data_IF_475006771689
#
_entry.id   IF_475006771689
#
_cell.length_a   1.000
_cell.length_b   1.000
_cell.length_c   1.000
_cell.angle_alpha   90.00
_cell.angle_beta   90.00
_cell.angle_gamma   90.00
#
_symmetry.space_group_name_H-M   'P 1'
#
loop_
_entity.id
_entity.type
_entity.pdbx_description
1 polymer ?
#
# COMPACT_ATOMS: atom_id res chain seq x y z
N UNK A 1 6.95 23.63 24.88
CA UNK A 1 7.12 23.25 22.96
C UNK A 1 6.71 22.13 22.19
N UNK A 2 5.77 22.19 21.59
CA UNK A 2 5.25 21.92 20.28
C UNK A 2 6.57 20.67 19.18
N UNK A 3 6.71 19.93 19.69
CA UNK A 3 7.78 18.73 19.04
C UNK A 3 7.06 18.59 17.60
N UNK A 4 7.22 19.25 16.91
CA UNK A 4 6.69 19.35 15.64
C UNK A 4 7.47 18.04 15.07
N UNK A 5 7.41 16.53 14.99
CA UNK A 5 7.95 15.40 14.17
C UNK A 5 8.32 15.80 12.92
N UNK A 6 9.76 16.13 12.45
CA UNK A 6 10.11 16.26 11.63
C UNK A 6 9.88 15.21 10.79
N UNK A 7 8.56 14.65 10.22
CA UNK A 7 8.32 13.18 9.50
C UNK A 7 8.37 13.79 7.73
N UNK A 8 8.97 15.05 7.15
CA UNK A 8 8.58 15.64 6.44
C UNK A 8 9.58 14.76 5.01
N UNK A 9 10.67 14.12 5.33
CA UNK A 9 11.95 13.49 4.73
C UNK A 9 12.06 11.87 4.69
N UNK A 10 10.68 11.44 5.49
CA UNK A 10 10.82 9.83 4.86
C UNK A 10 10.37 9.69 3.83
N UNK A 11 10.90 8.82 3.38
CA UNK A 11 10.25 8.33 1.80
C UNK A 11 9.22 7.18 1.63
N UNK A 12 8.16 7.96 0.67
CA UNK A 12 7.27 7.66 0.49
C UNK A 12 7.50 5.52 0.65
N UNK A 13 8.24 4.79 -0.13
CA UNK A 13 8.10 3.73 -0.10
C UNK A 13 8.27 3.35 1.61
N UNK A 14 9.24 3.56 2.81
CA UNK A 14 9.69 3.48 3.59
C UNK A 14 8.02 3.98 4.76
N UNK A 15 7.78 4.62 4.46
CA UNK A 15 6.51 5.08 5.09
C UNK A 15 4.91 3.87 5.14
N UNK A 16 4.99 3.55 3.55
CA UNK A 16 3.70 2.26 3.19
C UNK A 16 4.49 0.97 3.90
N UNK A 17 5.53 0.41 3.78
CA UNK A 17 6.38 -0.84 4.56
C UNK A 17 5.97 -0.46 5.52
N UNK A 18 5.97 0.63 6.28
CA UNK A 18 5.67 0.77 7.85
C UNK A 18 4.60 0.47 8.60
N UNK A 19 3.97 0.98 7.43
CA UNK A 19 2.32 0.64 7.71
C UNK A 19 1.56 -0.29 7.99
N UNK A 20 2.73 -1.19 6.79
CA UNK A 20 2.15 -2.64 6.38
C UNK A 20 2.92 -3.66 7.91
N UNK A 21 3.57 -3.28 7.72
CA UNK A 21 4.53 -3.90 9.04
C UNK A 21 3.64 -3.98 10.33
N UNK A 22 2.89 -3.01 10.44
CA UNK A 22 2.70 -2.69 11.61
C UNK A 22 0.92 -3.34 11.64
N UNK A 23 0.01 -3.09 10.35
CA UNK A 23 -1.13 -4.12 10.19
C UNK A 23 -0.02 -6.21 10.27
N UNK A 24 0.52 -6.30 9.51
CA UNK A 24 0.87 -7.61 9.77
C UNK A 24 1.14 -7.87 10.79
N UNK A 25 2.03 -7.10 11.94
CA UNK A 25 2.57 -7.23 13.08
C UNK A 25 0.82 -7.29 14.09
N UNK A 26 -0.07 -6.43 13.89
CA UNK A 26 -0.64 -6.23 14.44
C UNK A 26 -2.03 -7.96 14.17
N UNK A 27 -2.16 -8.26 13.43
CA UNK A 27 -2.86 -9.34 12.95
C UNK A 27 -2.24 -10.66 13.53
N UNK A 28 -0.45 -10.81 13.78
CA UNK A 28 -0.25 -12.33 14.00
C UNK A 28 -0.85 -11.86 15.93
N UNK A 29 -0.49 -11.17 15.83
CA UNK A 29 -0.83 -11.03 17.83
C UNK A 29 -1.78 -10.69 18.34
N UNK A 30 -2.57 -10.41 16.80
CA UNK A 30 -4.71 -10.75 17.40
C UNK A 30 -4.88 -12.39 17.11
N UNK A 31 -4.24 -13.04 16.28
CA UNK A 31 -4.38 -13.73 16.02
C UNK A 31 -3.89 -15.41 16.70
N UNK A 32 -2.35 -14.94 17.36
CA UNK A 32 -1.84 -15.35 18.81
C UNK A 32 -2.71 -15.65 20.27
N UNK A 33 -3.47 -14.16 20.27
CA UNK A 33 -3.81 -14.08 21.27
C UNK A 33 -5.11 -14.76 21.48
N UNK A 34 -6.06 -14.69 20.09
CA UNK A 34 -7.31 -15.36 19.55
C UNK A 34 -6.94 -17.46 20.42
N UNK A 35 -5.83 -17.77 19.43
CA UNK A 35 -5.76 -19.09 19.97
C UNK A 35 -5.46 -19.35 21.49
N UNK A 36 -4.39 -18.32 21.73
CA UNK A 36 -4.05 -18.88 23.28
C UNK A 36 -5.52 -18.87 24.55
N UNK A 37 -6.70 -17.62 24.09
CA UNK A 37 -7.73 -17.72 24.52
C UNK A 37 -8.47 -18.96 24.31
N UNK A 38 -8.46 -19.01 22.89
CA UNK A 38 -9.35 -20.79 23.07
C UNK A 38 -8.71 -21.92 23.56
N UNK A 39 -7.46 -22.21 23.59
CA UNK A 39 -6.64 -22.93 24.42
C UNK A 39 -6.66 -23.14 25.83
N UNK A 40 -7.08 -22.17 26.35
CA UNK A 40 -7.27 -21.89 28.11
C UNK A 40 -8.48 -22.21 28.08
N UNK A 41 -10.19 -21.83 27.22
CA UNK A 41 -11.33 -21.90 27.36
C UNK A 41 -11.35 -23.55 27.51
N UNK A 42 -10.43 -24.25 26.15
CA UNK A 42 -10.78 -25.78 25.96
C UNK A 42 -10.24 -26.24 27.23
N UNK A 43 -9.14 -26.01 28.08
CA UNK A 43 -9.03 -26.81 29.24
C UNK A 43 -9.35 -26.78 30.38
N UNK A 44 -10.17 -25.40 30.65
CA UNK A 44 -11.01 -25.52 31.84
C UNK A 44 -12.44 -26.24 31.26
N UNK A 45 -13.02 -25.72 30.19
CA UNK A 45 -14.37 -26.80 30.23
C UNK A 45 -13.70 -28.61 30.23
N UNK A 46 -12.46 -29.08 29.86
CA UNK A 46 -12.31 -30.36 30.59
C UNK A 46 -12.29 -30.29 31.53
N UNK A 47 -11.57 -29.57 32.33
CA UNK A 47 -11.78 -29.54 33.87
C UNK A 47 -13.19 -29.84 34.42
N UNK A 48 -14.18 -28.54 34.25
CA UNK A 48 -15.35 -28.64 34.31
C UNK A 48 -16.18 -30.10 34.10
N UNK A 49 -16.14 -30.54 32.92
CA UNK A 49 -16.75 -31.69 32.41
C UNK A 49 -15.80 -32.77 33.59
N UNK A 50 -14.52 -33.29 33.26
CA UNK A 50 -14.20 -33.57 34.45
C UNK A 50 -14.69 -33.84 35.97
N UNK A 51 -14.59 -32.85 36.88
CA UNK A 51 -15.62 -32.67 37.98
C UNK A 51 -16.37 -33.02 37.34
N UNK A 52 -17.62 -33.11 37.36
CA UNK A 52 -19.01 -33.39 37.20
C UNK A 52 -19.11 -34.71 36.66
N UNK A 53 -18.19 -35.60 35.78
CA UNK A 53 -18.20 -36.71 35.64
C UNK A 53 -17.39 -37.53 37.13
N UNK A 54 -16.84 -36.78 37.96
CA UNK A 54 -16.61 -37.35 39.12
C UNK A 54 -17.49 -37.59 40.21
N UNK A 55 -18.51 -36.41 39.75
CA UNK A 55 -19.83 -36.13 40.92
C UNK A 55 -21.11 -36.70 40.13
N UNK A 56 -21.14 -37.36 39.13
CA UNK A 56 -22.07 -38.14 38.92
C UNK A 56 -21.50 -39.77 39.15
N UNK A 57 -20.75 -39.88 38.77
CA UNK A 57 -19.86 -41.58 39.45
C UNK A 57 -19.46 -41.71 40.74
N UNK A 58 -19.33 -40.53 41.90
CA UNK A 58 -19.16 -40.82 43.24
C UNK A 58 -20.93 -40.73 43.66
N UNK A 59 -22.06 -40.26 43.08
CA UNK A 59 -23.00 -40.05 43.26
C UNK A 59 -23.62 -42.12 43.33
N UNK A 60 -23.39 -42.76 41.95
CA UNK A 60 -23.67 -43.59 41.12
C UNK A 60 -23.03 -44.92 42.79
N UNK A 61 -21.88 -44.73 43.05
CA UNK A 61 -21.38 -45.44 44.03
C UNK A 61 -21.96 -45.16 45.06
N UNK A 62 -22.68 -44.30 45.66
CA UNK A 62 -23.52 -43.54 47.01
C UNK A 62 -24.72 -44.15 46.52
N UNK A 63 -25.66 -44.49 45.47
CA UNK A 63 -26.64 -44.54 45.33
C UNK A 63 -27.04 -46.14 45.40
N UNK A 64 -25.81 -46.92 44.94
CA UNK A 64 -25.62 -48.77 44.93
C UNK A 64 -25.72 -48.38 46.70
N UNK A 65 -24.48 -48.45 47.37
CA UNK A 65 -25.24 -48.04 48.72
C UNK A 65 -26.08 -48.10 49.30
N UNK A 66 -26.60 -46.97 49.13
CA UNK A 66 -28.40 -46.94 49.73
C UNK A 66 -29.28 -48.23 49.40
N UNK A 67 -29.00 -48.68 48.01
CA UNK A 67 -29.81 -49.98 47.86
C UNK A 67 -29.29 -50.77 48.53
N UNK A 68 -28.10 -51.05 49.06
CA UNK A 68 -27.26 -52.15 49.96
C UNK A 68 -27.81 -52.22 51.25
N UNK A 69 -28.48 -50.74 51.66
CA UNK A 69 -28.79 -50.48 53.04
C UNK A 69 -30.31 -50.85 53.03
N UNK A 70 -30.89 -50.26 51.72
CA UNK A 70 -32.55 -51.22 51.90
C UNK A 70 -33.08 -52.73 51.59
N UNK A 71 -31.65 -53.32 50.89
CA UNK A 71 -32.08 -54.39 51.00
C UNK A 71 -31.31 -54.92 52.37
N UNK A 72 -30.22 -54.87 52.81
CA UNK A 72 -30.32 -55.23 54.39
C UNK A 72 -31.41 -54.57 55.57
N UNK A 73 -32.39 -53.77 55.11
CA UNK A 73 -33.69 -53.52 56.28
C UNK A 73 -34.47 -54.63 55.50
N UNK A 74 -34.38 -54.64 54.10
CA UNK A 74 -35.25 -55.69 53.27
C UNK A 74 -35.46 -57.23 54.35
N UNK A 75 -34.08 -57.37 54.55
CA UNK A 75 -33.18 -58.74 55.26
C UNK A 75 -34.05 -59.03 56.59
N UNK A 76 -33.64 -57.66 57.41
CA UNK A 76 -34.40 -58.06 58.66
C UNK A 76 -35.69 -57.32 59.17
N UNK A 77 -36.66 -57.24 58.16
CA UNK A 77 -38.05 -56.97 58.10
C UNK A 77 -38.84 -58.64 57.81
N UNK A 78 -37.68 -59.04 56.95
CA UNK A 78 -38.43 -60.64 56.50
C UNK A 78 -37.98 -61.50 57.43
N UNK A 79 -37.04 -61.39 58.65
CA UNK A 79 -36.30 -62.16 59.30
C UNK A 79 -37.79 -61.65 60.90
N UNK A 80 -38.08 -60.60 60.96
CA UNK A 80 -39.02 -60.27 62.21
C UNK A 80 -39.98 -60.99 61.72
N UNK A 81 -40.78 -60.94 60.35
CA UNK A 81 -41.62 -61.88 59.87
C UNK A 81 -41.82 -63.09 59.91
N UNK A 82 -40.59 -63.59 59.67
CA UNK A 82 -40.47 -65.41 59.13
C UNK A 82 -40.56 -66.09 60.94
N UNK A 83 -40.14 -65.05 61.89
CA UNK A 83 -40.12 -65.34 63.60
C UNK A 83 -41.76 -64.82 63.99
N UNK A 84 -41.91 -64.32 63.64
CA UNK A 84 -43.25 -63.83 64.60
C UNK A 84 -44.22 -64.88 63.41
N UNK A 85 -44.40 -65.27 62.34
CA UNK A 85 -45.08 -66.89 61.75
C UNK A 85 -44.82 -67.69 62.43
N UNK A 86 -43.56 -68.32 62.36
CA UNK A 86 -42.96 -69.53 63.67
C UNK A 86 -43.26 -69.40 64.72
N UNK A 87 -43.77 -68.45 65.44
CA UNK A 87 -44.54 -68.13 67.00
C UNK A 87 -46.08 -68.36 66.66
N UNK A 88 -46.24 -68.09 65.75
CA UNK A 88 -48.39 -68.44 65.40
C UNK A 88 -48.78 -69.58 64.58
N UNK A 89 -47.40 -70.83 64.20
CA UNK A 89 -47.72 -71.62 63.99
C UNK A 89 -47.59 -72.90 64.62
N UNK A 90 -48.43 -73.30 65.31
CA UNK A 90 -48.97 -74.44 65.88
C UNK A 90 -49.22 -75.18 65.40
N UNK A 91 -49.01 -75.53 64.03
CA UNK A 91 -49.48 -76.79 63.19
C UNK A 91 -48.56 -77.30 62.17
N UNK A 92 -48.27 -79.09 62.48
CA UNK A 92 -46.91 -79.35 61.87
C UNK A 92 -47.02 -79.26 60.14
N UNK A 93 -46.20 -78.22 59.79
CA UNK A 93 -45.42 -78.73 57.87
C UNK A 93 -44.01 -79.87 57.95
N UNK A 94 -44.61 -80.58 57.32
CA UNK A 94 -43.55 -81.80 56.71
C UNK A 94 -42.23 -81.48 56.32
N UNK A 95 -41.61 -82.14 57.49
CA UNK A 95 -39.77 -82.24 56.87
C UNK A 95 -39.48 -82.60 55.29
N UNK A 96 -39.44 -81.73 54.78
CA UNK A 96 -37.89 -81.92 53.72
C UNK A 96 -37.13 -81.92 54.19
N UNK A 97 -36.42 -83.28 53.45
CA UNK A 97 -35.01 -83.52 54.10
C UNK A 97 -34.31 -83.24 53.04
N UNK A 98 -33.31 -82.17 52.97
CA UNK A 98 -32.32 -82.11 52.59
C UNK A 98 -31.44 -81.48 54.00
N UNK A 99 -30.41 -81.72 54.15
CA UNK A 99 -29.46 -81.02 55.46
C UNK A 99 -28.67 -80.19 55.50
N UNK A 100 -29.19 -79.08 54.68
CA UNK A 100 -28.59 -77.65 54.42
C UNK A 100 -29.33 -76.24 55.08
N UNK A 101 -30.19 -76.42 56.49
CA UNK A 101 -30.00 -75.36 56.63
C UNK A 101 -29.72 -74.26 56.65
N UNK A 102 -29.57 -73.42 55.80
CA UNK A 102 -29.01 -71.91 56.35
C UNK A 102 -30.11 -71.65 57.37
N UNK A 103 -29.37 -70.92 58.12
CA UNK A 103 -30.28 -70.35 59.14
C UNK A 103 -31.19 -69.40 58.85
N UNK A 104 -31.06 -68.91 57.19
CA UNK A 104 -32.19 -67.91 56.66
C UNK A 104 -33.08 -68.43 56.16
N UNK A 105 -34.06 -67.83 56.10
CA UNK A 105 -35.52 -68.27 55.16
C UNK A 105 -34.82 -67.86 53.56
N UNK A 106 -35.33 -68.69 52.46
CA UNK A 106 -34.95 -68.64 51.22
C UNK A 106 -35.29 -67.46 50.29
N UNK A 107 -35.73 -66.77 51.12
CA UNK A 107 -36.16 -64.80 50.26
C UNK A 107 -35.09 -63.83 51.55
N UNK A 108 -34.64 -64.38 52.54
CA UNK A 108 -33.80 -63.40 53.41
C UNK A 108 -32.06 -63.63 52.15
N UNK A 109 -31.94 -65.19 52.38
CA UNK A 109 -30.55 -65.27 52.03
C UNK A 109 -30.81 -64.48 49.97
N UNK A 110 -31.56 -64.40 49.77
CA UNK A 110 -32.22 -63.76 48.51
C UNK A 110 -31.14 -61.98 48.10
N UNK A 111 -31.98 -61.64 48.96
CA UNK A 111 -31.37 -60.69 49.29
C UNK A 111 -30.27 -59.98 49.76
N UNK A 112 -29.48 -60.73 50.53
CA UNK A 112 -28.39 -60.69 51.06
C UNK A 112 -27.67 -61.00 49.67
N UNK A 113 -28.20 -61.41 49.25
CA UNK A 113 -26.82 -61.80 47.87
C UNK A 113 -26.77 -60.95 46.68
N UNK A 114 -28.25 -60.11 46.51
CA UNK A 114 -28.31 -58.70 46.19
C UNK A 114 -27.70 -57.48 46.22
N UNK A 115 -27.72 -57.92 48.04
CA UNK A 115 -26.85 -56.51 48.70
C UNK A 115 -25.66 -56.76 48.01
N UNK A 116 -25.12 -57.88 47.73
CA UNK A 116 -23.43 -58.59 47.80
C UNK A 116 -22.93 -57.61 46.10
N UNK A 117 -24.17 -57.67 45.39
CA UNK A 117 -23.82 -57.33 43.95
C UNK A 117 -24.06 -56.44 44.15
N UNK A 118 -25.22 -55.45 44.84
CA UNK A 118 -24.87 -54.09 44.70
C UNK A 118 -23.74 -53.14 45.60
N UNK A 119 -23.26 -54.12 46.36
CA UNK A 119 -21.89 -53.35 47.06
C UNK A 119 -21.13 -53.57 46.36
N UNK A 120 -21.16 -54.93 44.99
CA UNK A 120 -19.54 -55.02 44.29
C UNK A 120 -20.11 -53.86 42.86
N UNK A 121 -20.97 -53.05 42.66
CA UNK A 121 -21.59 -52.13 41.79
C UNK A 121 -21.10 -50.93 42.35
N UNK A 122 -21.33 -50.57 43.23
CA UNK A 122 -20.89 -49.46 44.58
C UNK A 122 -19.54 -49.09 43.85
N UNK A 123 -18.58 -50.31 44.37
CA UNK A 123 -17.26 -50.19 44.53
C UNK A 123 -16.50 -50.06 43.21
N UNK A 124 -17.53 -50.75 42.04
CA UNK A 124 -16.89 -50.23 40.96
C UNK A 124 -17.12 -48.89 40.09
N UNK A 125 -18.54 -48.10 40.63
CA UNK A 125 -18.57 -47.00 40.44
C UNK A 125 -17.10 -46.14 41.21
N UNK A 126 -17.21 -46.71 42.57
CA UNK A 126 -16.21 -45.79 43.32
C UNK A 126 -14.52 -45.96 42.66
N UNK A 127 -14.40 -46.95 42.21
CA UNK A 127 -13.17 -46.86 41.78
C UNK A 127 -12.89 -45.98 39.82
N UNK A 128 -13.91 -45.72 39.60
CA UNK A 128 -14.02 -45.03 38.82
C UNK A 128 -14.07 -43.51 39.13
N UNK A 129 -14.32 -43.10 39.70
CA UNK A 129 -14.30 -42.26 40.75
C UNK A 129 -12.56 -41.30 40.97
N UNK A 130 -12.01 -42.68 41.52
CA UNK A 130 -10.79 -42.48 41.84
C UNK A 130 -9.88 -42.62 40.89
N UNK A 131 -10.08 -42.98 39.77
CA UNK A 131 -9.41 -42.77 38.35
C UNK A 131 -9.51 -41.49 37.59
N UNK A 132 -11.03 -41.01 37.92
CA UNK A 132 -11.41 -39.58 37.63
C UNK A 132 -10.81 -38.51 38.33
N UNK A 133 -10.34 -38.98 39.45
CA UNK A 133 -9.95 -37.74 40.15
C UNK A 133 -8.47 -37.60 40.50
N UNK A 134 -8.06 -38.48 39.94
CA UNK A 134 -6.46 -38.81 39.75
C UNK A 134 -6.06 -37.50 39.01
N UNK A 135 -5.57 -36.68 39.52
CA UNK A 135 -4.29 -35.57 38.95
C UNK A 135 -5.20 -34.34 39.14
N UNK A 136 -6.48 -34.40 39.76
CA UNK A 136 -7.04 -33.24 39.98
C UNK A 136 -6.28 -32.45 41.14
N UNK A 137 -7.14 -31.39 41.25
CA UNK A 137 -6.34 -30.13 42.18
C UNK A 137 -6.83 -30.85 43.35
N UNK A 138 -6.33 -30.92 44.23
CA UNK A 138 -7.01 -32.24 45.74
C UNK A 138 -6.13 -31.00 46.77
N UNK A 139 -4.98 -29.83 46.73
CA UNK A 139 -4.91 -28.77 47.58
C UNK A 139 -5.85 -28.89 49.35
N UNK A 140 -6.92 -29.18 49.33
CA UNK A 140 -7.80 -28.96 50.73
C UNK A 140 -7.90 -30.26 51.07
N UNK A 141 -7.93 -31.49 50.43
CA UNK A 141 -7.83 -32.40 50.58
C UNK A 141 -9.74 -33.60 50.84
N UNK A 142 -10.41 -32.50 50.26
CA UNK A 142 -11.29 -32.90 50.04
C UNK A 142 -12.06 -34.26 48.91
N UNK A 143 -11.46 -34.71 48.08
CA UNK A 143 -11.46 -36.13 47.34
C UNK A 143 -10.99 -37.15 48.30
N UNK A 144 -9.65 -37.04 48.83
CA UNK A 144 -9.35 -37.91 50.02
C UNK A 144 -10.11 -38.34 50.95
N UNK A 145 -10.59 -37.08 51.32
CA UNK A 145 -11.24 -37.48 52.58
C UNK A 145 -12.73 -38.04 52.40
N UNK A 146 -12.79 -37.57 50.93
CA UNK A 146 -14.37 -38.52 50.43
C UNK A 146 -13.81 -39.86 49.68
N UNK A 147 -13.25 -40.46 49.53
CA UNK A 147 -12.86 -41.35 49.15
C UNK A 147 -12.19 -42.54 50.64
N UNK A 148 -11.48 -41.60 51.66
CA UNK A 148 -11.53 -42.57 53.26
C UNK A 148 -12.42 -42.80 54.11
N UNK A 149 -13.49 -41.65 53.96
CA UNK A 149 -14.84 -42.11 54.19
C UNK A 149 -15.76 -42.79 53.39
N UNK A 150 -15.53 -43.12 52.31
CA UNK A 150 -16.10 -44.26 51.51
C UNK A 150 -15.99 -45.62 51.57
N UNK A 151 -13.94 -45.95 51.68
CA UNK A 151 -13.48 -46.79 52.07
C UNK A 151 -13.89 -47.40 53.37
N UNK A 152 -13.91 -46.53 54.15
CA UNK A 152 -14.13 -46.68 55.39
C UNK A 152 -15.72 -47.55 56.16
N UNK A 153 -16.79 -46.39 55.53
CA UNK A 153 -18.12 -47.17 55.25
C UNK A 153 -18.29 -48.42 54.87
N UNK A 154 -17.93 -49.09 53.51
CA UNK A 154 -17.78 -50.16 52.86
C UNK A 154 -17.18 -50.92 53.67
N UNK A 155 -15.75 -51.18 54.39
CA UNK A 155 -14.69 -52.04 54.87
C UNK A 155 -15.64 -52.10 56.13
N UNK A 156 -15.31 -51.14 56.96
CA UNK A 156 -15.69 -51.25 58.39
C UNK A 156 -16.94 -50.79 58.94
N UNK A 157 -18.01 -50.56 58.06
CA UNK A 157 -19.53 -50.26 58.73
C UNK A 157 -20.35 -51.43 57.70
N UNK A 158 -20.46 -51.55 56.55
CA UNK A 158 -21.61 -52.99 55.54
C UNK A 158 -21.09 -53.66 55.45
N UNK A 159 -19.88 -54.24 55.27
CA UNK A 159 -19.37 -55.56 55.30
C UNK A 159 -20.10 -56.23 56.89
N UNK A 160 -19.27 -55.49 58.19
CA UNK A 160 -19.99 -56.46 59.08
C UNK A 160 -21.31 -56.58 59.43
N UNK A 161 -22.07 -55.34 59.23
CA UNK A 161 -23.70 -55.57 58.85
C UNK A 161 -24.42 -56.60 58.04
N UNK A 162 -23.12 -56.89 56.79
CA UNK A 162 -23.91 -58.23 55.87
C UNK A 162 -23.66 -59.35 57.27
N UNK A 163 -22.07 -59.57 57.44
CA UNK A 163 -21.77 -60.63 58.12
C UNK A 163 -22.35 -61.23 59.20
N UNK A 164 -23.25 -59.94 60.19
CA UNK A 164 -23.84 -60.27 61.15
C UNK A 164 -25.19 -60.27 61.07
N UNK A 165 -25.83 -60.16 59.80
CA UNK A 165 -27.19 -60.51 59.38
C UNK A 165 -27.05 -62.07 58.97
N UNK A 166 -25.92 -62.57 57.81
CA UNK A 166 -25.60 -64.09 57.81
C UNK A 166 -25.69 -64.56 59.04
N UNK A 167 -24.91 -64.24 60.40
CA UNK A 167 -24.93 -65.07 61.24
C UNK A 167 -25.97 -64.92 62.14
N UNK A 168 -27.80 -64.34 61.83
CA UNK A 168 -28.58 -64.22 62.40
C UNK A 168 -28.83 -63.65 63.58
N UNK A 169 -27.40 -62.50 63.67
CA UNK A 169 -27.11 -61.65 64.75
C UNK A 169 -27.56 -60.52 65.17
N UNK A 170 -29.46 -60.17 65.10
CA UNK A 170 -30.01 -59.24 64.56
C UNK A 170 -29.88 -57.88 65.90
N UNK A 171 -30.03 -58.49 66.89
CA UNK A 171 -29.27 -57.60 68.49
C UNK A 171 -28.22 -56.56 68.22
N UNK A 172 -27.15 -57.46 67.42
CA UNK A 172 -25.76 -56.76 67.30
C UNK A 172 -25.85 -55.88 66.10
N UNK A 173 -26.59 -56.66 65.12
CA UNK A 173 -26.72 -56.00 64.05
C UNK A 173 -27.63 -54.53 64.27
N UNK A 174 -28.25 -54.60 64.81
CA UNK A 174 -28.80 -53.18 64.98
C UNK A 174 -28.66 -52.19 66.14
N UNK A 175 -27.86 -52.92 67.06
CA UNK A 175 -27.00 -51.69 67.79
C UNK A 175 -25.61 -51.45 66.91
N UNK A 176 -25.08 -51.98 65.80
CA UNK A 176 -24.02 -51.60 65.25
C UNK A 176 -24.35 -50.56 63.91
N UNK A 177 -25.90 -51.09 63.44
CA UNK A 177 -26.28 -50.43 62.36
C UNK A 177 -26.58 -48.85 62.93
N UNK A 178 -27.05 -48.15 64.00
CA UNK A 178 -27.35 -47.76 64.65
C UNK A 178 -26.42 -46.64 65.67
N UNK A 179 -24.86 -47.14 65.86
CA UNK A 179 -24.53 -46.57 66.45
C UNK A 179 -23.04 -46.59 65.35
N UNK A 180 -22.16 -47.64 64.95
CA UNK A 180 -20.96 -47.30 64.19
C UNK A 180 -21.30 -47.13 62.74
N UNK A 181 -22.10 -48.00 61.85
CA UNK A 181 -22.35 -47.42 60.56
C UNK A 181 -23.12 -46.57 60.52
N UNK A 182 -24.02 -45.87 60.99
CA UNK A 182 -24.82 -44.73 60.83
C UNK A 182 -23.79 -43.54 61.31
N UNK A 183 -23.02 -43.41 62.01
CA UNK A 183 -22.17 -42.63 61.99
C UNK A 183 -20.75 -42.22 60.66
N UNK A 184 -20.44 -43.84 60.92
CA UNK A 184 -19.93 -43.53 59.14
C UNK A 184 -20.65 -43.07 57.71
N UNK A 185 -21.99 -42.89 58.17
CA UNK A 185 -22.45 -43.28 57.03
C UNK A 185 -23.16 -41.49 56.97
N UNK A 186 -22.81 -41.12 57.93
CA UNK A 186 -22.78 -39.26 58.62
C UNK A 186 -21.38 -38.65 58.03
N UNK A 187 -20.78 -39.84 58.38
CA UNK A 187 -19.52 -38.83 57.69
C UNK A 187 -19.12 -38.71 56.52
N UNK A 188 -19.39 -40.09 55.35
CA UNK A 188 -19.51 -40.32 54.36
C UNK A 188 -20.63 -38.82 54.08
N UNK A 189 -21.49 -38.88 54.23
CA UNK A 189 -22.47 -37.51 53.70
C UNK A 189 -21.94 -36.20 53.66
N UNK A 190 -21.25 -36.30 55.30
CA UNK A 190 -20.38 -34.72 55.36
C UNK A 190 -19.41 -34.64 54.40
N UNK A 191 -18.35 -35.49 54.18
CA UNK A 191 -17.47 -35.46 53.11
C UNK A 191 -17.97 -35.16 52.16
N UNK A 192 -18.91 -35.89 51.05
CA UNK A 192 -19.45 -35.37 49.66
C UNK A 192 -20.45 -34.34 50.09
N UNK A 193 -21.39 -33.56 50.75
CA UNK A 193 -21.32 -32.54 50.87
C UNK A 193 -20.59 -31.13 50.47
N UNK A 194 -19.59 -31.65 51.49
CA UNK A 194 -18.24 -30.67 51.30
C UNK A 194 -17.20 -30.81 50.01
N UNK A 195 -17.14 -31.81 49.58
CA UNK A 195 -16.51 -32.16 48.04
C UNK A 195 -17.71 -31.37 47.08
N UNK A 196 -19.11 -31.67 47.16
CA UNK A 196 -20.06 -30.94 46.33
C UNK A 196 -19.85 -29.42 46.59
N UNK A 197 -19.66 -29.11 47.41
CA UNK A 197 -19.87 -27.81 47.68
C UNK A 197 -18.38 -26.76 47.15
N UNK A 198 -17.19 -27.82 47.22
CA UNK A 198 -16.11 -27.37 46.97
C UNK A 198 -16.38 -27.94 45.21
N UNK A 199 -16.62 -28.58 44.65
CA UNK A 199 -16.98 -28.64 43.61
C UNK A 199 -17.86 -27.12 42.64
N UNK A 200 -18.58 -26.88 43.53
CA UNK A 200 -19.41 -26.34 42.92
C UNK A 200 -18.58 -24.93 43.05
N UNK A 201 -18.25 -24.61 43.74
CA UNK A 201 -17.20 -23.02 44.48
C UNK A 201 -16.43 -22.80 42.95
N UNK A 202 -15.52 -24.17 42.80
CA UNK A 202 -14.60 -23.89 42.01
C UNK A 202 -14.90 -23.92 40.65
N UNK A 203 -15.97 -24.57 39.76
CA UNK A 203 -16.76 -24.46 38.63
C UNK A 203 -17.34 -23.03 38.72
N UNK A 204 -18.16 -21.51 39.89
CA UNK A 204 -18.67 -21.15 39.61
C UNK A 204 -17.11 -19.86 39.50
N UNK A 205 -16.22 -20.22 40.59
CA UNK A 205 -14.85 -19.41 40.31
C UNK A 205 -14.41 -19.50 39.05
N UNK A 206 -13.96 -20.54 38.59
CA UNK A 206 -13.34 -20.74 37.06
C UNK A 206 -14.66 -20.05 36.00
N UNK A 207 -15.30 -20.19 35.96
CA UNK A 207 -16.68 -19.13 34.84
C UNK A 207 -16.50 -17.62 35.45
N UNK A 208 -16.60 -17.40 36.69
CA UNK A 208 -16.44 -15.71 36.49
C UNK A 208 -14.92 -14.94 36.16
N UNK A 209 -14.28 -15.90 36.37
CA UNK A 209 -12.42 -15.47 35.82
C UNK A 209 -12.46 -15.71 34.61
N UNK A 210 -13.26 -16.79 33.55
CA UNK A 210 -13.12 -17.03 32.35
C UNK A 210 -14.03 -15.89 31.02
N UNK A 211 -15.45 -15.15 32.03
CA UNK A 211 -15.79 -14.39 31.26
C UNK A 211 -15.22 -13.14 31.98
N UNK A 212 -14.11 -12.48 32.65
CA UNK A 212 -13.11 -11.30 32.88
C UNK A 212 -12.33 -11.83 31.73
N UNK A 213 -11.61 -12.99 31.10
CA UNK A 213 -10.83 -12.95 30.36
C UNK A 213 -11.34 -12.55 29.33
N UNK A 214 -12.83 -13.14 29.03
CA UNK A 214 -13.43 -13.08 27.81
C UNK A 214 -13.70 -11.95 27.42
N UNK A 215 -14.32 -10.79 27.97
CA UNK A 215 -14.21 -9.66 28.61
C UNK A 215 -13.10 -8.72 27.66
N UNK A 216 -11.90 -9.37 29.06
CA UNK A 216 -10.77 -8.40 28.16
C UNK A 216 -9.92 -8.42 26.78
N UNK A 217 -9.97 -9.75 26.76
CA UNK A 217 -9.91 -10.10 25.00
C UNK A 217 -10.49 -9.42 24.29
N UNK A 218 -11.85 -9.24 24.34
CA UNK A 218 -12.78 -8.41 23.31
C UNK A 218 -12.92 -6.88 23.09
N UNK A 219 -12.40 -6.29 24.71
CA UNK A 219 -12.26 -5.15 24.96
C UNK A 219 -10.36 -4.86 23.64
N UNK A 220 -9.79 -5.77 24.06
CA UNK A 220 -8.41 -5.52 23.62
C UNK A 220 -8.42 -5.57 22.17
N UNK A 221 -9.24 -6.63 21.40
CA UNK A 221 -9.40 -7.21 20.03
C UNK A 221 -10.57 -5.47 19.46
N UNK A 222 -11.38 -5.00 20.45
CA UNK A 222 -11.99 -3.86 20.15
C UNK A 222 -10.83 -2.78 19.92
N UNK A 223 -10.55 -2.67 21.12
CA UNK A 223 -9.15 -1.31 20.73
C UNK A 223 -8.28 -1.41 19.92
N UNK A 224 -7.66 -2.56 19.74
CA UNK A 224 -6.63 -2.46 18.23
C UNK A 224 -7.77 -2.36 17.07
N UNK A 225 -8.91 -3.06 17.28
CA UNK A 225 -9.49 -2.41 15.46
C UNK A 225 -9.84 -1.23 15.07
N UNK A 226 -9.89 -0.13 16.79
CA UNK A 226 -10.37 1.36 16.81
C UNK A 226 -8.58 1.58 16.05
N UNK A 227 -7.57 1.76 16.82
CA UNK A 227 -6.41 2.12 16.54
C UNK A 227 -5.78 1.45 14.85
N UNK A 228 -6.66 0.32 14.44
CA UNK A 228 -6.05 0.15 12.77
C UNK A 228 -6.95 1.72 11.92
N UNK A 229 -7.73 1.83 12.45
CA UNK A 229 -9.06 2.47 11.60
C UNK A 229 -8.77 4.08 11.54
N UNK A 230 -7.85 4.47 13.06
CA UNK A 230 -7.32 5.46 13.17
C UNK A 230 -5.71 5.19 12.52
N UNK A 231 -4.85 4.93 12.51
CA UNK A 231 -3.90 4.48 11.65
C UNK A 231 -3.99 4.29 10.03
N UNK A 232 -5.34 3.85 9.48
CA UNK A 232 -5.74 3.32 8.06
C UNK A 232 -5.88 5.13 7.54
N UNK A 233 -7.08 5.43 8.88
CA UNK A 233 -6.97 7.34 8.20
C UNK A 233 -5.79 8.21 8.09
N UNK A 234 -5.02 8.10 9.10
CA UNK A 234 -3.90 8.74 9.32
C UNK A 234 -2.65 8.79 8.25
N UNK A 235 -2.65 7.06 7.42
CA UNK A 235 -1.99 7.02 6.48
C UNK A 235 -2.73 7.83 5.27
N UNK A 236 -4.35 7.65 4.84
CA UNK A 236 -4.82 8.20 3.95
C UNK A 236 -4.72 9.56 4.02
N UNK A 237 -4.64 10.32 5.27
CA UNK A 237 -4.64 11.65 5.16
C UNK A 237 -2.89 12.16 4.67
N UNK A 238 -2.12 11.32 5.21
CA UNK A 238 -0.87 11.23 5.09
C UNK A 238 -0.25 11.35 3.51
N UNK A 239 -0.81 10.14 2.73
CA UNK A 239 -0.54 9.56 1.67
C UNK A 239 -1.26 10.99 0.88
N UNK A 240 -2.47 11.47 0.99
CA UNK A 240 -3.25 12.91 0.14
C UNK A 240 -2.29 13.65 0.10
N UNK A 241 -1.48 14.13 1.64
CA UNK A 241 -0.89 15.71 1.65
C UNK A 241 0.91 15.48 1.22
N UNK A 242 1.17 14.35 1.21
CA UNK A 242 2.83 14.10 1.08
C UNK A 242 2.64 13.38 -0.42
N UNK A 243 1.96 13.05 -1.07
CA UNK A 243 1.95 12.79 -2.27
C UNK A 243 0.83 12.73 -3.51
N UNK A 244 -0.29 12.54 -3.42
CA UNK A 244 -1.14 12.88 -4.07
C UNK A 244 -1.11 14.56 -4.23
N UNK A 245 -0.99 15.55 -3.27
CA UNK A 245 -0.90 17.33 -3.96
C UNK A 245 0.09 17.21 -4.54
N UNK A 246 1.23 17.16 -4.12
CA UNK A 246 2.63 17.59 -4.86
C UNK A 246 2.45 16.85 -6.28
N UNK A 247 1.90 15.74 -6.73
CA UNK A 247 2.08 15.45 -7.50
C UNK A 247 0.89 15.96 -8.36
N UNK A 248 0.07 16.48 -8.13
CA UNK A 248 -1.22 17.42 -8.77
C UNK A 248 -0.19 19.06 -9.10
N UNK A 249 -0.08 19.57 -7.87
CA UNK A 249 1.22 20.57 -8.46
C UNK A 249 2.29 20.29 -9.99
N UNK A 250 2.89 19.46 -9.33
CA UNK A 250 3.85 18.90 -10.68
C UNK A 250 3.16 18.77 -11.89
N UNK A 251 1.62 17.87 -12.06
CA UNK A 251 0.66 18.07 -12.95
C UNK A 251 1.06 19.44 -13.47
N UNK A 252 0.11 20.43 -13.22
CA UNK A 252 0.08 21.96 -13.44
C UNK A 252 1.48 22.77 -13.64
N UNK A 253 2.04 22.37 -13.17
CA UNK A 253 4.21 23.13 -13.76
C UNK A 253 3.39 22.19 -15.62
N UNK A 254 3.60 20.87 -15.19
CA UNK A 254 3.43 20.07 -17.21
C UNK A 254 2.69 20.75 -18.20
N UNK A 255 1.38 21.20 -17.26
CA UNK A 255 0.64 22.03 -18.24
C UNK A 255 1.27 23.58 -18.77
N UNK A 256 1.57 24.12 -17.49
CA UNK A 256 2.14 25.66 -18.27
C UNK A 256 3.33 25.33 -18.67
N UNK A 257 4.37 24.46 -18.83
CA UNK A 257 5.44 24.39 -19.75
C UNK A 257 5.15 24.12 -20.82
N UNK A 258 3.88 23.02 -21.41
CA UNK A 258 3.69 22.50 -22.20
C UNK A 258 2.84 23.24 -23.09
N UNK A 259 2.47 24.90 -22.13
CA UNK A 259 1.49 26.58 -22.50
C UNK A 259 2.59 27.18 -22.90
N UNK A 260 3.74 27.05 -22.64
CA UNK A 260 4.98 27.81 -23.40
C UNK A 260 5.41 29.12 -22.02
N UNK A 261 4.83 28.71 -21.34
CA UNK A 261 5.17 29.55 -19.86
C UNK A 261 5.68 28.70 -19.10
N UNK A 262 7.02 29.27 -19.09
CA UNK A 262 8.42 29.11 -18.39
C UNK A 262 8.87 29.96 -17.22
N UNK A 263 8.03 31.16 -17.12
CA UNK A 263 8.12 31.95 -15.89
C UNK A 263 8.16 31.65 -14.49
N UNK A 264 7.11 30.21 -14.09
CA UNK A 264 7.07 30.42 -12.53
C UNK A 264 7.97 29.36 -12.23
N UNK A 265 8.72 29.48 -11.16
CA UNK A 265 9.51 28.82 -10.63
C UNK A 265 8.83 27.89 -9.53
N UNK A 266 9.89 26.51 -10.28
CA UNK A 266 9.64 25.34 -9.29
C UNK A 266 10.39 25.12 -8.31
N UNK A 267 9.93 25.33 -7.01
CA UNK A 267 10.49 24.76 -5.61
C UNK A 267 10.50 23.74 -5.93
N UNK A 268 11.70 23.12 -5.03
CA UNK A 268 12.02 21.60 -4.77
C UNK A 268 11.80 22.00 -2.79
N UNK A 269 10.51 21.46 -2.52
CA UNK A 269 10.35 21.35 -1.24
C UNK A 269 10.73 19.71 -0.07
N UNK A 270 11.26 18.88 -0.50
CA UNK A 270 11.53 17.66 -0.05
C UNK A 270 12.66 16.89 -0.54
N UNK A 271 13.12 15.93 0.28
CA UNK A 271 14.13 15.22 -0.04
C UNK A 271 14.28 13.87 -0.44
N UNK A 272 12.69 13.81 -0.12
CA UNK A 272 12.00 12.32 -0.71
C UNK A 272 12.37 12.08 -2.38
N UNK A 273 11.32 11.26 -2.94
CA UNK A 273 11.12 11.12 -3.77
C UNK A 273 10.20 12.18 -4.71
N UNK A 274 9.36 12.48 -3.97
CA UNK A 274 8.73 13.56 -4.73
C UNK A 274 9.90 14.91 -4.93
N UNK A 275 10.46 15.11 -4.19
CA UNK A 275 11.76 16.04 -4.08
C UNK A 275 12.45 15.81 -5.19
N UNK A 276 12.90 14.69 -5.30
CA UNK A 276 13.53 14.18 -6.75
C UNK A 276 12.88 14.44 -7.93
N UNK A 277 11.73 14.15 -8.18
CA UNK A 277 10.71 14.64 -9.08
C UNK A 277 10.61 15.72 -9.57
N UNK A 278 10.75 16.93 -8.14
CA UNK A 278 10.97 18.67 -8.46
C UNK A 278 11.95 18.77 -8.73
N UNK A 279 12.81 18.12 -8.61
CA UNK A 279 14.59 18.54 -9.10
C UNK A 279 14.68 17.96 -10.73
N UNK A 280 13.88 17.30 -11.44
CA UNK A 280 14.08 16.62 -12.42
C UNK A 280 13.51 17.72 -13.52
N UNK A 281 12.36 17.93 -13.03
CA UNK A 281 11.12 19.04 -13.20
C UNK A 281 11.74 20.38 -13.62
N UNK A 282 12.58 20.77 -12.37
CA UNK A 282 13.25 22.44 -12.70
C UNK A 282 14.61 22.12 -13.48
N UNK A 283 15.02 21.20 -13.99
CA UNK A 283 16.21 21.04 -14.34
C UNK A 283 15.39 21.07 -16.39
N UNK A 284 14.28 20.38 -16.20
CA UNK A 284 14.08 19.88 -17.68
C UNK A 284 13.49 21.56 -18.08
N UNK A 285 12.43 22.81 -17.40
CA UNK A 285 12.52 23.73 -17.28
C UNK A 285 13.60 25.01 -17.55
N UNK A 286 14.26 24.67 -16.62
CA UNK A 286 15.90 25.34 -17.13
C UNK A 286 16.31 25.58 -18.51
N UNK A 287 16.56 24.35 -18.60
CA UNK A 287 16.98 23.61 -20.04
C UNK A 287 16.07 24.38 -21.30
N UNK A 288 14.69 24.16 -21.06
CA UNK A 288 13.81 24.92 -22.08
C UNK A 288 13.49 26.13 -22.56
N UNK A 289 13.81 26.79 -21.20
CA UNK A 289 14.14 28.17 -20.86
C UNK A 289 15.48 28.73 -21.77
N UNK A 290 16.48 28.12 -21.60
CA UNK A 290 17.76 28.26 -22.44
C UNK A 290 17.91 28.49 -23.54
N UNK A 291 17.09 27.39 -24.57
CA UNK A 291 17.05 26.99 -25.76
C UNK A 291 15.84 28.47 -26.23
N UNK A 292 14.52 28.38 -25.34
CA UNK A 292 13.99 29.18 -25.91
C UNK A 292 14.47 30.69 -25.91
N UNK A 293 15.17 30.95 -25.23
CA UNK A 293 16.49 32.62 -24.61
C UNK A 293 17.24 32.79 -26.12
N UNK A 294 18.21 30.98 -26.40
CA UNK A 294 18.61 31.36 -27.51
C UNK A 294 18.49 31.25 -29.13
N UNK A 295 17.37 30.70 -29.35
CA UNK A 295 16.69 30.84 -30.05
C UNK A 295 15.96 32.64 -30.49
N UNK A 296 15.57 33.15 -29.13
CA UNK A 296 15.21 34.51 -29.29
C UNK A 296 16.31 35.35 -29.91
N UNK A 297 17.23 34.90 -29.01
CA UNK A 297 18.53 36.07 -29.60
C UNK A 297 18.65 35.62 -30.78
N UNK A 298 18.82 34.76 -31.25
CA UNK A 298 19.51 34.45 -33.15
C UNK A 298 18.34 34.98 -33.56
N UNK A 299 17.16 35.30 -33.72
CA UNK A 299 15.88 36.06 -34.40
C UNK A 299 15.98 36.75 -33.78
N UNK A 300 16.23 37.82 -33.24
CA UNK A 300 17.15 39.23 -32.68
C UNK A 300 18.10 39.66 -33.72
N UNK A 301 18.97 38.62 -33.36
CA UNK A 301 20.13 39.16 -34.70
C UNK A 301 19.89 39.45 -35.80
N UNK A 302 19.20 38.37 -36.73
CA UNK A 302 18.46 38.12 -37.85
C UNK A 302 17.84 38.95 -38.13
N UNK A 303 16.80 39.86 -37.57
CA UNK A 303 15.91 41.00 -37.60
C UNK A 303 17.04 42.28 -37.79
N UNK A 304 18.29 42.43 -36.81
CA UNK A 304 19.03 43.64 -37.07
C UNK A 304 19.92 43.18 -38.16
N UNK A 305 20.12 42.04 -38.72
CA UNK A 305 20.74 41.87 -40.14
C UNK A 305 19.81 42.18 -41.32
N UNK A 306 18.73 41.51 -41.18
CA UNK A 306 17.23 42.05 -42.10
C UNK A 306 17.72 43.41 -42.81
N UNK A 307 17.72 44.34 -41.08
CA UNK A 307 17.67 45.95 -41.45
C UNK A 307 18.92 46.83 -41.70
N UNK A 308 19.69 45.95 -41.62
CA UNK A 308 21.12 46.69 -42.58
C UNK A 308 21.37 46.07 -43.87
N UNK A 309 20.51 44.50 -44.43
CA UNK A 309 20.65 44.28 -45.87
C UNK A 309 19.96 45.49 -46.17
N UNK A 310 18.65 45.87 -45.67
CA UNK A 310 17.10 46.44 -46.47
C UNK A 310 18.04 48.20 -46.45
N UNK A 311 18.28 48.58 -45.16
CA UNK A 311 19.04 49.93 -45.66
C UNK A 311 20.06 49.85 -47.21
N UNK A 312 21.31 48.85 -46.76
CA UNK A 312 22.35 49.07 -47.72
C UNK A 312 21.50 48.71 -49.46
N UNK A 313 20.48 47.78 -49.51
CA UNK A 313 19.91 47.53 -50.90
C UNK A 313 18.94 49.60 -51.43
N UNK A 314 18.86 49.78 -50.18
CA UNK A 314 18.14 51.00 -50.85
C UNK A 314 19.44 52.02 -51.41
N UNK A 315 20.60 52.50 -50.60
CA UNK A 315 21.47 52.89 -50.96
C UNK A 315 22.41 52.71 -52.11
N UNK A 316 22.22 50.80 -52.68
CA UNK A 316 22.99 50.65 -53.93
C UNK A 316 21.79 50.92 -54.78
N UNK A 317 20.30 51.20 -54.41
CA UNK A 317 19.48 51.48 -55.77
C UNK A 317 19.68 52.75 -55.61
N UNK A 318 19.83 53.83 -54.90
CA UNK A 318 19.90 55.28 -55.21
C UNK A 318 21.35 55.51 -56.08
N UNK A 319 22.20 54.62 -55.55
CA UNK A 319 23.41 54.71 -56.04
C UNK A 319 23.40 54.56 -57.87
N UNK A 320 22.76 53.55 -57.76
CA UNK A 320 21.83 52.89 -59.34
C UNK A 320 22.00 53.81 -60.32
N UNK A 321 20.71 54.28 -59.82
CA UNK A 321 19.81 55.33 -60.39
C UNK A 321 20.93 56.70 -60.77
N UNK A 322 21.54 57.17 -59.48
CA UNK A 322 22.47 58.24 -59.79
C UNK A 322 23.23 57.79 -61.14
N UNK A 323 24.14 56.66 -61.21
CA UNK A 323 24.68 56.42 -62.23
C UNK A 323 23.90 55.93 -63.45
N UNK A 324 22.60 55.61 -63.51
CA UNK A 324 21.48 55.78 -64.33
C UNK A 324 21.83 56.97 -65.24
N UNK A 325 21.22 57.95 -64.38
CA UNK A 325 21.22 59.49 -64.65
C UNK A 325 22.55 60.04 -65.36
N UNK A 326 24.30 59.66 -64.38
CA UNK A 326 24.96 60.47 -65.32
C UNK A 326 25.44 59.57 -66.47
N UNK A 327 25.17 58.13 -66.77
CA UNK A 327 24.81 57.53 -68.33
C UNK A 327 24.42 57.82 -69.33
N UNK A 328 22.97 58.61 -68.82
CA UNK A 328 22.17 59.26 -69.67
C UNK A 328 23.02 60.86 -70.37
N UNK A 329 23.35 61.27 -69.71
CA UNK A 329 24.15 62.97 -69.65
C UNK A 329 25.09 62.67 -70.45
N UNK A 330 25.91 61.39 -70.34
CA UNK A 330 27.02 61.16 -71.20
C UNK A 330 26.64 60.61 -72.55
N UNK A 331 25.42 59.90 -72.60
CA UNK A 331 24.57 59.55 -73.97
C UNK A 331 24.31 61.28 -74.80
N UNK A 332 23.96 61.30 -74.35
CA UNK A 332 23.17 62.90 -74.36
C UNK A 332 24.49 63.99 -75.33
N UNK A 333 25.86 63.53 -73.84
CA UNK A 333 27.18 64.58 -74.60
C UNK A 333 27.98 63.96 -75.79
N UNK A 334 27.67 62.82 -75.73
CA UNK A 334 28.13 61.89 -76.98
C UNK A 334 27.06 62.42 -78.58
N UNK A 335 25.61 62.29 -78.19
CA UNK A 335 25.23 62.81 -79.29
C UNK A 335 25.26 64.54 -79.82
N UNK A 336 25.45 65.53 -78.73
CA UNK A 336 25.77 66.55 -78.92
C UNK A 336 27.30 66.34 -79.68
N UNK A 337 28.37 65.62 -79.52
CA UNK A 337 29.85 65.77 -79.69
C UNK A 337 29.37 65.16 -81.36
N UNK A 338 28.59 64.33 -81.49
CA UNK A 338 28.28 63.88 -83.06
C UNK A 338 28.01 64.73 -83.57
N UNK A 339 27.04 65.74 -83.26
CA UNK A 339 26.58 66.99 -84.11
C UNK A 339 27.56 67.89 -84.62
N UNK A 340 28.26 67.98 -83.27
CA UNK A 340 29.59 69.32 -83.96
C UNK A 340 30.77 68.16 -85.01
N UNK A 341 30.93 67.00 -84.73
CA UNK A 341 31.89 66.78 -85.78
C UNK A 341 31.05 66.62 -86.65
N UNK A 342 30.10 66.42 -86.98
CA UNK A 342 29.20 65.93 -88.31
C UNK A 342 29.11 68.13 -88.98
N UNK A 343 28.85 68.70 -88.16
CA UNK A 343 28.90 70.34 -88.54
C UNK A 343 30.61 70.69 -88.48
N UNK A 344 31.60 70.09 -88.21
CA UNK A 344 33.09 70.33 -88.55
C UNK A 344 33.48 69.65 -89.73
N UNK A 345 32.36 69.12 -90.27
CA UNK A 345 32.80 67.94 -91.46
C UNK A 345 32.35 68.62 -92.52
N UNK A 346 31.20 69.02 -92.46
CA UNK A 346 30.09 70.19 -93.40
C UNK A 346 31.37 71.51 -93.83
N UNK A 347 31.53 72.37 -92.42
CA UNK A 347 32.64 72.76 -92.39
C UNK A 347 33.87 72.80 -93.56
N UNK A 348 34.51 71.78 -93.21
CA UNK A 348 35.70 71.32 -93.88
C UNK A 348 35.23 71.24 -95.43
N UNK A 349 34.08 70.48 -95.49
CA UNK A 349 33.42 70.23 -97.14
C UNK A 349 33.62 71.56 -97.42
N UNK A 350 32.84 72.83 -97.31
CA UNK A 350 32.70 73.51 -97.77
C UNK A 350 34.02 74.80 -97.80
N UNK A 351 34.98 74.40 -96.81
CA UNK A 351 35.66 75.08 -96.91
C UNK A 351 36.83 74.35 -97.99
N UNK A 352 37.14 73.43 -98.23
CA UNK A 352 37.09 72.86 -99.77
C UNK A 352 37.11 73.13 -100.53
N UNK A 353 35.48 73.42 -100.86
CA UNK A 353 35.22 73.66 -102.14
C UNK A 353 35.82 74.84 -102.24
N UNK A 354 35.50 75.85 -101.20
CA UNK A 354 35.85 77.02 -101.51
C UNK A 354 37.18 77.31 -102.10
N UNK A 355 38.07 76.71 -100.89
CA UNK A 355 39.51 76.44 -101.66
C UNK A 355 39.96 76.48 -102.79
N UNK A 356 39.59 75.44 -103.75
CA UNK A 356 38.92 74.77 -105.08
C UNK A 356 38.90 76.15 -105.82
N UNK A 357 37.61 76.59 -105.73
CA UNK A 357 37.42 77.84 -106.37
C UNK A 357 38.11 79.13 -106.23
N UNK A 358 38.94 79.29 -104.77
CA UNK A 358 39.27 80.14 -104.96
C UNK A 358 41.04 79.79 -105.87
N UNK A 359 41.29 78.55 -106.23
CA UNK A 359 42.45 77.85 -106.89
C UNK A 359 41.66 78.35 -108.33
N UNK A 360 41.28 78.21 -109.10
CA UNK A 360 40.28 77.78 -110.30
C UNK A 360 40.72 79.39 -110.51
N UNK A 361 39.98 80.82 -109.66
CA UNK A 361 40.26 82.11 -109.66
C UNK A 361 41.62 81.95 -109.94
N UNK A 362 42.29 82.01 -109.01
CA UNK A 362 44.22 82.02 -109.37
C UNK A 362 44.49 81.91 -110.89
N UNK A 363 44.23 80.16 -111.15
CA UNK A 363 44.71 79.83 -112.05
C UNK A 363 44.05 80.93 -113.63
N UNK A 364 43.07 81.59 -113.34
CA UNK A 364 42.33 81.97 -114.16
C UNK A 364 43.10 83.21 -114.46
N UNK A 365 43.62 84.16 -113.21
CA UNK A 365 44.43 85.64 -113.12
C UNK A 365 45.66 84.97 -113.86
N UNK A 366 46.21 83.85 -113.46
CA UNK A 366 47.55 83.67 -113.82
C UNK A 366 47.23 83.46 -115.37
N UNK A 367 46.34 82.97 -116.16
CA UNK A 367 46.27 82.88 -117.39
C UNK A 367 46.05 84.42 -117.98
N UNK A 368 44.80 85.63 -117.13
CA UNK A 368 45.72 86.45 -117.73
C UNK A 368 46.56 87.70 -117.81
N UNK A 369 47.29 87.40 -116.41
CA UNK A 369 48.87 88.24 -116.40
C UNK A 369 49.44 87.59 -117.50
N UNK A 370 49.60 86.14 -117.72
CA UNK A 370 50.52 85.37 -118.62
C UNK A 370 50.17 85.91 -120.27
N UNK A 371 49.00 86.30 -120.54
CA UNK A 371 48.49 87.07 -121.69
C UNK A 371 48.91 88.30 -121.97
N UNK A 372 48.79 89.20 -120.90
CA UNK A 372 49.54 90.80 -120.56
C UNK A 372 50.99 90.54 -120.58
N UNK A 373 51.87 89.76 -119.70
CA UNK A 373 53.13 89.26 -120.33
C UNK A 373 53.06 88.85 -121.70
N UNK A 374 52.42 88.44 -122.23
CA UNK A 374 53.13 88.12 -123.74
C UNK A 374 52.88 89.50 -124.87
N UNK A 375 51.66 90.37 -123.87
CA UNK A 375 51.35 91.36 -124.94
C UNK A 375 52.61 92.57 -124.61
N UNK A 376 53.23 92.48 -123.47
CA UNK A 376 54.10 93.46 -123.29
C UNK A 376 55.31 93.04 -124.18
N UNK A 377 55.85 91.65 -124.14
CA UNK A 377 56.54 91.30 -124.65
C UNK A 377 56.32 91.83 -126.28
N UNK A 378 55.26 91.38 -126.69
CA UNK A 378 55.00 92.43 -128.13
C UNK A 378 55.19 93.52 -128.09
N UNK A 379 54.43 94.47 -126.91
CA UNK A 379 54.91 96.11 -127.43
C UNK A 379 56.36 95.63 -126.93
N UNK A 380 57.24 95.79 -126.60
CA UNK A 380 58.42 95.39 -126.52
C UNK A 380 58.86 95.40 -127.83
N UNK A 381 58.86 94.09 -128.31
CA UNK A 381 59.37 93.86 -129.83
C UNK A 381 58.82 95.30 -130.72
N UNK A 382 57.72 95.68 -130.22
CA UNK A 382 57.41 96.71 -131.59
C UNK A 382 58.23 97.78 -131.74
N UNK A 383 58.15 98.64 -129.85
CA UNK A 383 59.36 99.45 -129.05
C UNK A 383 60.53 99.43 -130.09
N UNK A 384 61.08 97.96 -130.07
CA UNK A 384 62.58 98.05 -130.10
C UNK A 384 62.59 98.00 -131.76
N UNK A 385 61.75 97.56 -132.86
CA UNK A 385 61.53 97.90 -134.01
C UNK A 385 61.14 99.03 -134.75
N UNK A 386 60.46 100.13 -133.44
CA UNK A 386 60.58 101.76 -133.90
C UNK A 386 61.75 102.08 -133.63
N UNK A 387 62.60 101.91 -132.38
CA UNK A 387 63.92 102.37 -132.15
C UNK A 387 64.98 101.59 -133.16
N UNK A 388 64.66 100.66 -134.03
CA UNK A 388 65.61 100.15 -134.95
C UNK A 388 64.99 101.05 -136.83
N UNK A 389 64.07 101.27 -136.31
CA UNK A 389 63.73 102.44 -137.59
C UNK A 389 64.32 103.64 -137.00
N UNK A 390 63.80 104.44 -136.08
CA UNK A 390 64.36 105.63 -135.48
C UNK A 390 66.05 105.79 -135.88
N UNK A 391 66.90 104.75 -135.40
CA UNK A 391 68.29 104.60 -135.75
C UNK A 391 68.54 104.64 -137.05
N UNK A 392 67.54 103.91 -137.66
CA UNK A 392 68.57 104.26 -139.23
C UNK A 392 67.36 105.14 -140.00
N UNK A 393 67.30 106.48 -139.40
CA UNK A 393 66.56 107.79 -139.98
C UNK A 393 67.55 108.89 -138.89
N UNK A 394 68.37 108.65 -138.09
CA UNK A 394 69.70 109.79 -137.60
C UNK A 394 70.80 108.98 -137.70
N UNK A 395 71.13 108.06 -138.89
CA UNK A 395 72.22 108.04 -139.07
C UNK A 395 72.47 107.36 -140.97
#
# INVERSE_FOLDING_TARGET
>A
MRGKLKLPQLKVRTSLILVLVFFLFMLVTGAAVGVYSLRANNQSLTRVVQMQRAHAVIGEAVDHYKNVQSLLGQVLASYIVSKDKQKTADAPAAADADGSASPLGSNASGYINEARKELVRSQVAFKNFQGLTKGMDDTDGWYRRTSDAYLDLTKNGVKPLIDLLEKGKLGDYETFLSSTASYMGDNLKLALNNLNMYQQDTIDGTYEREVQVFVWVIRAVALAMVVAILIALLAYVFLGRMVLRPLRLAGGHFDRIAGGDLTERIEVKTRNEIGVLYESLKRMQESLTRTVTAVRTGVEEITLGSREIFMGNTDLSSRTEQQAASLQQTAASMEELASTVRQNTEHAQQADTLAQGASEVAQRGGRAVSEVAGTMEEISTSSSKIAEIVGVIDG
#
